data_IF_284678647924
#
_entry.id   IF_284678647924
#
_cell.length_a   1.000
_cell.length_b   1.000
_cell.length_c   1.000
_cell.angle_alpha   90.00
_cell.angle_beta   90.00
_cell.angle_gamma   90.00
#
_symmetry.space_group_name_H-M   'P 1'
#
loop_
_entity.id
_entity.type
_entity.pdbx_description
1 polymer ?
#
# COMPACT_ATOMS: atom_id res chain seq x y z
N UNK A 1 -60.42 4.58 -27.13
CA UNK A 1 -60.97 5.31 -28.32
C UNK A 1 -59.64 6.62 -28.53
N UNK A 2 -58.84 6.68 -29.21
CA UNK A 2 -57.62 7.63 -29.18
C UNK A 2 -57.57 8.87 -29.25
N UNK A 3 -57.16 10.08 -29.10
CA UNK A 3 -56.61 10.90 -29.95
C UNK A 3 -55.60 10.93 -31.14
N UNK A 4 -56.21 11.49 -32.10
CA UNK A 4 -55.29 11.42 -33.53
C UNK A 4 -54.16 12.70 -33.04
N UNK A 5 -53.23 12.35 -34.16
CA UNK A 5 -52.61 13.24 -35.20
C UNK A 5 -52.07 14.66 -34.47
N UNK A 6 -50.68 14.93 -35.19
CA UNK A 6 -50.04 15.13 -36.86
C UNK A 6 -48.44 14.84 -36.49
N UNK A 7 -47.72 14.34 -37.46
CA UNK A 7 -47.56 14.38 -38.34
C UNK A 7 -46.85 15.96 -38.93
N UNK A 8 -45.36 15.97 -38.86
CA UNK A 8 -44.96 17.24 -39.44
C UNK A 8 -43.37 16.95 -39.75
N UNK A 9 -42.54 16.96 -40.74
CA UNK A 9 -41.65 17.36 -41.80
C UNK A 9 -40.19 16.26 -40.68
N UNK A 10 -39.71 15.51 -41.35
CA UNK A 10 -38.05 15.51 -42.00
C UNK A 10 -37.84 16.67 -43.40
N UNK A 11 -36.85 17.19 -43.56
CA UNK A 11 -35.21 16.68 -43.17
C UNK A 11 -34.47 17.91 -43.05
N UNK A 12 -32.66 17.54 -42.77
CA UNK A 12 -32.04 18.21 -43.27
C UNK A 12 -31.16 19.45 -42.97
N UNK A 13 -29.84 19.72 -42.04
CA UNK A 13 -28.79 20.45 -41.46
C UNK A 13 -29.18 21.91 -41.57
N UNK A 14 -28.78 21.78 -40.30
CA UNK A 14 -27.27 22.54 -39.52
C UNK A 14 -26.58 22.41 -39.20
N UNK A 15 -25.31 22.15 -39.15
CA UNK A 15 -23.89 21.64 -38.18
C UNK A 15 -24.03 22.67 -37.12
N UNK A 16 -23.09 21.99 -36.09
CA UNK A 16 -21.65 22.45 -35.05
C UNK A 16 -22.13 22.54 -33.41
N UNK A 17 -20.84 21.28 -33.67
CA UNK A 17 -20.04 21.48 -32.72
C UNK A 17 -20.49 21.14 -31.01
N UNK A 18 -20.54 20.61 -30.26
CA UNK A 18 -20.17 20.28 -28.99
C UNK A 18 -19.04 18.50 -29.01
N UNK A 19 -18.47 18.31 -29.45
CA UNK A 19 -17.17 17.26 -28.74
C UNK A 19 -15.95 18.13 -28.35
N UNK A 20 -15.80 18.33 -27.63
CA UNK A 20 -15.00 18.91 -26.79
C UNK A 20 -14.57 18.46 -25.20
N UNK A 21 -15.10 17.36 -25.18
CA UNK A 21 -14.57 16.48 -23.87
C UNK A 21 -13.62 15.36 -23.44
N UNK A 22 -12.74 15.27 -24.91
CA UNK A 22 -11.66 14.73 -25.18
C UNK A 22 -10.10 15.13 -25.33
N UNK A 23 -10.14 16.16 -25.17
CA UNK A 23 -8.59 16.64 -25.40
C UNK A 23 -8.60 16.96 -24.17
N UNK A 24 -8.69 17.07 -23.24
CA UNK A 24 -8.23 18.22 -21.94
C UNK A 24 -6.78 17.98 -21.47
N UNK A 25 -6.41 16.17 -21.56
CA UNK A 25 -5.70 15.87 -20.53
C UNK A 25 -4.26 15.60 -21.60
N UNK A 26 -4.72 15.83 -23.11
CA UNK A 26 -3.10 15.46 -24.00
C UNK A 26 -2.70 16.70 -24.46
N UNK A 27 -3.00 17.92 -24.06
CA UNK A 27 -2.41 19.26 -23.97
C UNK A 27 -2.09 20.30 -23.31
N UNK A 28 -2.04 19.82 -21.92
CA UNK A 28 -1.39 20.34 -20.82
C UNK A 28 0.34 19.98 -20.13
N UNK A 29 0.81 18.72 -20.51
CA UNK A 29 2.58 18.41 -20.53
C UNK A 29 2.70 18.10 -21.74
N UNK A 30 3.63 18.74 -22.12
CA UNK A 30 5.19 18.72 -23.09
C UNK A 30 5.89 17.82 -22.43
N UNK A 31 5.32 16.91 -21.73
CA UNK A 31 6.17 15.87 -21.15
C UNK A 31 5.92 14.29 -22.09
N UNK A 32 7.39 14.45 -22.78
CA UNK A 32 7.35 13.45 -23.43
C UNK A 32 7.23 11.78 -23.11
N UNK A 33 6.93 10.94 -24.12
CA UNK A 33 6.58 9.67 -23.48
C UNK A 33 8.31 9.20 -22.37
N UNK A 34 8.78 9.72 -23.30
CA UNK A 34 10.70 9.11 -22.47
C UNK A 34 10.83 10.10 -21.54
N UNK A 35 10.28 11.60 -21.30
CA UNK A 35 10.38 11.80 -20.14
C UNK A 35 9.27 11.62 -18.53
N UNK A 36 8.24 11.18 -19.31
CA UNK A 36 7.18 10.29 -18.15
C UNK A 36 8.22 8.69 -17.65
N UNK A 37 8.58 8.09 -19.18
CA UNK A 37 9.30 7.11 -18.96
C UNK A 37 10.97 7.25 -17.70
N UNK A 38 11.06 8.22 -17.77
CA UNK A 38 12.71 8.85 -16.92
C UNK A 38 11.83 8.90 -15.49
N UNK A 39 10.84 9.80 -15.82
CA UNK A 39 10.31 10.44 -14.43
C UNK A 39 9.85 9.00 -13.35
N UNK A 40 9.26 8.34 -14.18
CA UNK A 40 8.76 6.66 -13.80
C UNK A 40 9.84 5.89 -13.17
N UNK A 41 11.07 6.11 -13.76
CA UNK A 41 12.43 5.02 -13.54
C UNK A 41 13.06 5.45 -12.37
N UNK A 42 12.84 7.44 -12.43
CA UNK A 42 13.48 7.40 -11.09
C UNK A 42 12.61 7.36 -10.11
N UNK A 43 11.33 7.65 -9.85
CA UNK A 43 10.91 7.74 -8.98
C UNK A 43 10.79 6.05 -8.85
N UNK A 44 10.76 4.74 -9.27
CA UNK A 44 10.72 3.54 -8.95
C UNK A 44 12.47 3.10 -8.85
N UNK A 45 13.13 3.95 -8.83
CA UNK A 45 14.88 3.95 -8.20
C UNK A 45 15.01 4.97 -6.62
N UNK A 46 14.13 5.56 -6.47
CA UNK A 46 13.87 6.27 -5.15
C UNK A 46 13.06 5.72 -4.19
N UNK A 47 12.05 4.55 -5.05
CA UNK A 47 10.73 3.58 -4.28
C UNK A 47 11.69 2.37 -3.44
N UNK A 48 12.71 2.08 -4.02
CA UNK A 48 13.88 1.44 -2.62
C UNK A 48 14.70 1.89 -1.82
N UNK A 49 14.19 3.00 -1.41
CA UNK A 49 15.45 3.55 -0.36
C UNK A 49 14.49 3.57 0.70
N UNK A 50 15.55 3.23 1.83
CA UNK A 50 15.11 2.75 3.55
C UNK A 50 14.34 3.92 3.38
N UNK A 51 14.08 5.43 3.00
CA UNK A 51 13.56 6.88 3.70
C UNK A 51 12.04 6.43 3.56
N UNK A 52 12.00 5.62 2.09
CA UNK A 52 10.27 6.07 1.60
C UNK A 52 9.92 4.54 2.16
N UNK A 53 10.93 3.47 2.46
CA UNK A 53 9.86 2.22 3.43
C UNK A 53 9.53 2.71 4.46
N UNK A 54 10.42 3.46 5.51
CA UNK A 54 10.01 4.27 6.73
C UNK A 54 8.75 5.21 6.44
N UNK A 55 9.15 5.79 5.41
CA UNK A 55 7.45 6.69 5.08
C UNK A 55 6.56 5.83 4.96
N UNK A 56 6.52 4.52 3.42
CA UNK A 56 5.27 3.72 3.59
C UNK A 56 4.58 2.87 4.89
N UNK A 57 5.53 2.44 5.63
CA UNK A 57 5.11 2.04 6.84
C UNK A 57 4.77 2.89 7.83
N UNK A 58 4.53 4.15 7.82
CA UNK A 58 3.34 5.28 8.61
C UNK A 58 2.05 5.03 8.12
N UNK A 59 1.68 4.69 6.50
CA UNK A 59 0.56 4.47 6.26
C UNK A 59 -0.34 3.26 6.89
N UNK A 60 -1.47 3.30 6.93
CA UNK A 60 -2.27 1.77 7.79
C UNK A 60 -2.57 1.11 6.62
N UNK A 61 -2.86 1.36 5.48
CA UNK A 61 -3.18 0.63 4.49
C UNK A 61 -2.05 -0.50 4.05
N UNK A 62 -0.52 0.23 4.68
CA UNK A 62 0.34 -0.75 3.45
C UNK A 62 0.96 -1.67 4.91
N UNK A 63 0.71 -1.39 5.99
CA UNK A 63 0.68 -2.18 7.25
C UNK A 63 -0.23 -3.69 6.97
N UNK A 64 -1.22 -2.81 7.24
CA UNK A 64 -2.85 -3.97 6.62
C UNK A 64 -2.17 -5.11 5.71
N UNK A 65 -2.21 -4.51 4.52
CA UNK A 65 -1.55 -5.20 2.87
C UNK A 65 -0.35 -6.36 3.77
N UNK A 66 0.54 -6.24 4.36
CA UNK A 66 1.79 -6.69 4.43
C UNK A 66 0.95 -7.75 5.55
N UNK A 67 0.42 -7.36 6.50
CA UNK A 67 -0.11 -8.66 7.60
C UNK A 67 -0.68 -9.59 6.79
N UNK A 68 -1.66 -9.13 5.65
CA UNK A 68 -2.32 -10.07 4.60
C UNK A 68 -2.19 -10.83 3.92
N UNK A 69 -0.90 -9.95 3.07
CA UNK A 69 -0.02 -11.26 2.39
C UNK A 69 0.74 -12.33 2.83
N UNK A 70 1.45 -11.90 3.98
CA UNK A 70 2.33 -12.82 5.19
C UNK A 70 2.20 -12.71 6.12
N UNK A 71 0.82 -13.03 6.35
CA UNK A 71 -0.04 -13.50 7.97
C UNK A 71 0.89 -14.75 8.39
N UNK A 72 1.48 -15.67 7.56
CA UNK A 72 2.42 -16.59 8.11
C UNK A 72 3.66 -16.54 8.67
N UNK A 73 4.47 -15.25 8.59
CA UNK A 73 5.67 -14.26 8.95
C UNK A 73 5.36 -13.80 10.05
N UNK A 74 3.99 -12.94 10.07
CA UNK A 74 3.73 -12.12 11.20
C UNK A 74 2.99 -13.38 12.09
N UNK A 75 2.24 -14.77 12.14
CA UNK A 75 2.08 -15.32 12.51
C UNK A 75 3.30 -16.49 13.49
N UNK A 76 4.27 -16.27 12.49
CA UNK A 76 5.42 -16.75 13.22
C UNK A 76 5.79 -16.37 14.38
N UNK A 77 5.60 -14.55 14.52
CA UNK A 77 6.80 -14.18 14.84
C UNK A 77 5.91 -13.82 16.38
N UNK A 78 4.39 -13.86 16.58
CA UNK A 78 3.62 -13.65 17.35
C UNK A 78 3.60 -14.91 18.34
N UNK A 79 3.67 -16.23 17.53
CA UNK A 79 3.96 -17.02 18.05
C UNK A 79 5.16 -17.60 19.10
N UNK A 80 6.13 -17.07 18.43
CA UNK A 80 7.03 -17.25 18.98
C UNK A 80 7.38 -16.28 20.63
N UNK A 81 6.83 -15.01 20.46
CA UNK A 81 7.05 -13.72 21.83
C UNK A 81 5.81 -14.50 22.16
N UNK A 82 4.66 -15.22 22.36
CA UNK A 82 3.95 -15.60 23.07
C UNK A 82 4.63 -16.93 23.75
N UNK A 83 5.55 -17.71 23.11
CA UNK A 83 5.86 -18.89 23.83
C UNK A 83 6.78 -18.27 24.82
N UNK A 84 7.83 -17.19 24.30
CA UNK A 84 9.13 -16.49 25.67
C UNK A 84 8.20 -15.82 26.40
N UNK A 85 7.07 -15.25 26.30
CA UNK A 85 6.73 -14.51 27.33
C UNK A 85 5.64 -15.92 28.75
N UNK A 86 5.31 -17.53 27.97
CA UNK A 86 4.73 -18.27 28.47
C UNK A 86 6.02 -19.09 29.38
N UNK A 87 7.21 -18.76 28.50
CA UNK A 87 8.45 -19.36 29.73
C UNK A 87 8.76 -18.09 30.30
N UNK A 88 8.24 -17.31 30.78
CA UNK A 88 9.13 -16.19 31.47
C UNK A 88 7.87 -16.22 33.10
N UNK A 89 6.65 -16.27 32.27
CA UNK A 89 5.42 -16.46 33.67
C UNK A 89 6.02 -17.67 34.81
N UNK A 90 6.05 -19.03 34.01
CA UNK A 90 6.75 -19.81 34.58
C UNK A 90 8.16 -20.01 35.40
N UNK A 91 9.06 -19.06 34.76
CA UNK A 91 10.14 -18.79 35.60
C UNK A 91 9.93 -17.91 36.77
N UNK A 92 8.87 -17.05 36.74
CA UNK A 92 8.55 -15.79 37.84
C UNK A 92 6.76 -16.35 38.00
N UNK A 93 6.62 -17.56 39.37
CA UNK A 93 5.65 -17.24 39.43
C UNK A 93 4.56 -16.52 40.54
N UNK A 94 5.72 -15.52 40.69
CA UNK A 94 4.95 -14.87 42.15
C UNK A 94 4.96 -13.38 41.40
N UNK A 95 5.47 -13.48 39.80
CA UNK A 95 5.37 -12.19 38.82
C UNK A 95 5.78 -10.79 40.08
N UNK A 96 6.72 -10.97 40.01
CA UNK A 96 7.55 -9.78 40.95
C UNK A 96 8.08 -8.46 40.06
N UNK A 97 8.87 -7.87 40.68
CA UNK A 97 9.73 -6.65 39.96
C UNK A 97 10.33 -7.27 38.68
N UNK A 98 11.15 -7.79 39.22
CA UNK A 98 12.07 -8.35 37.79
C UNK A 98 11.33 -9.57 36.79
N UNK A 99 10.40 -9.90 36.92
CA UNK A 99 9.21 -10.45 35.86
C UNK A 99 8.67 -9.22 35.16
N UNK A 100 8.26 -7.94 35.87
CA UNK A 100 7.53 -6.85 35.09
C UNK A 100 8.68 -6.55 34.23
N UNK A 101 9.91 -6.54 34.59
CA UNK A 101 11.20 -5.68 33.97
C UNK A 101 11.49 -6.58 32.44
N UNK A 102 11.71 -7.85 32.39
CA UNK A 102 11.58 -8.57 31.17
C UNK A 102 10.42 -8.42 30.58
N UNK A 103 9.43 -9.08 30.76
CA UNK A 103 8.11 -8.97 29.95
C UNK A 103 8.02 -7.40 29.27
N UNK A 104 8.48 -6.32 29.93
CA UNK A 104 8.24 -5.04 29.02
C UNK A 104 9.76 -5.07 28.26
N UNK A 105 10.90 -5.64 28.70
CA UNK A 105 11.82 -5.50 27.47
C UNK A 105 11.20 -6.81 26.20
N UNK A 106 10.70 -7.43 26.54
CA UNK A 106 10.33 -8.55 25.70
C UNK A 106 9.05 -7.95 24.99
N UNK A 107 8.19 -6.82 24.98
CA UNK A 107 7.29 -6.50 24.64
C UNK A 107 7.95 -5.03 24.03
N UNK A 108 8.81 -4.66 23.89
CA UNK A 108 9.79 -3.50 23.13
C UNK A 108 10.60 -4.66 22.03
N UNK A 109 11.38 -5.67 22.55
CA UNK A 109 11.84 -6.15 21.52
C UNK A 109 10.95 -6.50 20.67
N UNK A 110 9.43 -7.29 21.06
CA UNK A 110 8.74 -7.54 20.00
C UNK A 110 7.87 -6.63 19.07
N UNK A 111 7.96 -4.93 19.64
CA UNK A 111 7.58 -4.34 18.22
C UNK A 111 8.70 -3.75 18.18
N UNK A 112 9.88 -4.01 17.87
CA UNK A 112 11.25 -3.40 17.27
C UNK A 112 11.00 -4.49 16.35
N UNK A 113 10.92 -5.82 16.37
CA UNK A 113 10.62 -6.65 15.44
C UNK A 113 10.22 -6.94 14.74
N UNK A 114 9.28 -7.11 15.20
CA UNK A 114 7.67 -6.63 14.43
C UNK A 114 7.63 -5.42 13.31
N UNK A 115 8.27 -4.11 13.43
CA UNK A 115 8.53 -3.12 12.46
C UNK A 115 9.88 -3.45 11.51
N UNK A 116 10.97 -3.99 11.87
CA UNK A 116 11.95 -4.87 10.96
C UNK A 116 11.44 -5.66 10.12
N UNK A 117 10.43 -6.50 10.56
CA UNK A 117 9.78 -7.77 9.50
C UNK A 117 9.23 -6.96 8.54
N UNK A 118 8.18 -5.55 8.55
CA UNK A 118 7.31 -4.85 7.40
C UNK A 118 8.41 -3.84 7.04
N UNK A 119 9.91 -3.71 7.43
CA UNK A 119 10.58 -2.90 6.50
C UNK A 119 10.78 -4.48 5.69
N UNK A 120 11.81 -5.09 6.19
CA UNK A 120 12.29 -6.22 5.46
C UNK A 120 11.48 -6.75 4.00
N UNK A 121 9.76 -7.40 4.61
CA UNK A 121 8.50 -7.23 3.97
C UNK A 121 8.13 -5.87 2.41
N UNK A 122 8.26 -4.87 2.98
CA UNK A 122 8.45 -3.70 2.02
C UNK A 122 9.64 -3.68 1.20
N UNK A 123 10.70 -3.74 1.39
CA UNK A 123 12.09 -4.15 0.40
C UNK A 123 11.08 -4.97 -0.58
N UNK A 124 11.12 -6.31 0.12
CA UNK A 124 10.83 -7.29 -1.01
C UNK A 124 9.59 -7.06 -1.78
N UNK A 125 8.54 -6.31 -1.87
CA UNK A 125 7.68 -5.68 -2.25
C UNK A 125 7.56 -5.16 -3.68
N UNK A 126 8.96 -4.12 -2.96
CA UNK A 126 9.19 -2.88 -3.73
C UNK A 126 10.22 -3.67 -5.05
N UNK A 127 10.77 -4.48 -5.14
CA UNK A 127 11.86 -5.02 -5.51
C UNK A 127 11.17 -6.00 -6.47
N UNK A 128 9.62 -6.86 -5.91
CA UNK A 128 9.09 -7.85 -6.63
C UNK A 128 8.57 -6.64 -7.98
N UNK A 129 7.79 -6.04 -7.59
CA UNK A 129 7.32 -4.66 -8.32
C UNK A 129 8.15 -4.20 -9.49
N UNK A 130 9.32 -3.80 -8.67
CA UNK A 130 10.42 -2.97 -10.36
C UNK A 130 10.91 -3.87 -10.75
N UNK A 131 10.86 -5.35 -10.82
CA UNK A 131 10.99 -6.37 -11.91
C UNK A 131 9.79 -6.74 -12.52
N UNK A 132 8.93 -6.65 -12.12
CA UNK A 132 7.30 -6.89 -12.87
C UNK A 132 7.24 -5.99 -13.98
N UNK A 133 7.45 -4.51 -13.72
CA UNK A 133 7.71 -3.81 -14.52
C UNK A 133 8.61 -2.55 -15.42
N UNK A 134 9.98 -4.03 -15.30
CA UNK A 134 10.79 -3.60 -15.87
C UNK A 134 10.62 -5.19 -17.64
#
# INVERSE_FOLDING_TARGET
>A
MPSRRMSGARPFFILSNLRHTKDFTQNLAQVSKNELDQAYTAIIQAQGTPAFIEQLLTRPYWMTYLEEKYADDFSRLHTRLTEQSEALELRYPDFGEAYFAEIQTLGNQGKAERQQLARDLSRREMIELGQTLS
#
